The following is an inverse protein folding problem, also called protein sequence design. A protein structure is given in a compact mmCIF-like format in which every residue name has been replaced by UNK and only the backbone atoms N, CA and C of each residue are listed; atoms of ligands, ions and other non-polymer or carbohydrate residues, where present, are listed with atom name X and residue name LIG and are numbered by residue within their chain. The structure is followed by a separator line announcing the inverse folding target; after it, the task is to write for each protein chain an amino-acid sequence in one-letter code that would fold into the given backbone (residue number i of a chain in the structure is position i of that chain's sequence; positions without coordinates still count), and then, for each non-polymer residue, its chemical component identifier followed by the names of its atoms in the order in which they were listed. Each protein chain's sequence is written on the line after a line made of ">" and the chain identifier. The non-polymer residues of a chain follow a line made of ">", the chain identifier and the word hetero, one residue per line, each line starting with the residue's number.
data_IF_534910098306
#
_entry.id   IF_534910098306
#
_cell.length_a   1.000
_cell.length_b   1.000
_cell.length_c   1.000
_cell.angle_alpha   90.00
_cell.angle_beta   90.00
_cell.angle_gamma   90.00
#
_symmetry.space_group_name_H-M   'P 1'
#
loop_
_entity.id
_entity.type
_entity.pdbx_description
1 polymer ?
#
# COMPACT_ATOMS: atom_id res chain seq x y z
N UNK A 1 -21.53 -22.99 2.75
CA UNK A 1 -20.42 -22.03 2.20
C UNK A 1 -20.65 -20.90 3.38
N UNK A 2 -19.01 -20.81 3.58
CA UNK A 2 -18.72 -19.33 4.21
C UNK A 2 -18.10 -18.26 3.21
N UNK A 3 -19.00 -17.05 3.26
CA UNK A 3 -18.77 -16.01 1.86
C UNK A 3 -17.33 -15.97 2.45
N UNK A 4 -16.72 -15.43 3.19
CA UNK A 4 -15.10 -14.98 3.73
C UNK A 4 -14.13 -16.16 2.71
N UNK A 5 -14.46 -17.41 3.13
CA UNK A 5 -13.63 -17.94 2.70
C UNK A 5 -13.75 -18.68 1.42
N UNK A 6 -14.86 -19.19 0.95
CA UNK A 6 -15.15 -19.94 0.15
C UNK A 6 -15.48 -19.59 -1.44
N UNK A 7 -15.34 -17.73 -1.59
CA UNK A 7 -14.99 -16.83 -2.46
C UNK A 7 -14.14 -17.56 -3.51
N UNK A 8 -13.81 -17.75 -4.62
CA UNK A 8 -12.64 -17.81 -5.41
C UNK A 8 -11.27 -16.71 -5.53
N UNK A 9 -10.62 -17.39 -5.25
CA UNK A 9 -9.02 -16.14 -5.21
C UNK A 9 -8.59 -15.84 -6.04
N UNK A 10 -9.17 -16.35 -7.67
CA UNK A 10 -8.99 -15.47 -8.98
C UNK A 10 -10.09 -14.01 -8.97
N UNK A 11 -10.63 -14.23 -7.70
CA UNK A 11 -11.99 -12.77 -8.21
C UNK A 11 -11.17 -11.76 -7.02
N UNK A 12 -10.32 -11.97 -6.43
CA UNK A 12 -10.13 -10.85 -5.20
C UNK A 12 -8.56 -11.23 -5.86
N UNK A 13 -8.11 -9.65 -6.51
CA UNK A 13 -6.80 -9.03 -6.68
C UNK A 13 -7.18 -7.40 -5.70
N UNK A 14 -6.00 -6.85 -5.56
CA UNK A 14 -5.77 -5.50 -4.55
C UNK A 14 -6.45 -4.57 -5.91
N UNK A 15 -6.58 -4.42 -6.90
CA UNK A 15 -6.87 -3.49 -8.09
C UNK A 15 -8.37 -3.63 -8.66
N UNK A 16 -9.18 -5.32 -8.40
CA UNK A 16 -10.28 -5.80 -8.77
C UNK A 16 -10.43 -7.15 -8.04
N UNK A 17 -11.46 -6.57 -7.22
CA UNK A 17 -12.54 -7.52 -6.19
C UNK A 17 -14.03 -7.80 -6.44
N UNK A 18 -14.36 -8.79 -5.46
CA UNK A 18 -15.35 -8.92 -5.41
C UNK A 18 -15.55 -7.97 -3.95
N UNK A 19 -16.41 -7.43 -3.71
CA UNK A 19 -16.86 -7.02 -2.42
C UNK A 19 -18.20 -7.53 -2.02
N UNK A 20 -18.24 -8.68 -1.26
CA UNK A 20 -19.82 -8.64 -0.35
C UNK A 20 -20.33 -7.51 0.52
N UNK A 21 -21.55 -7.12 0.42
CA UNK A 21 -22.52 -6.09 1.01
C UNK A 21 -23.36 -7.02 1.94
N UNK A 22 -23.02 -6.17 3.27
CA UNK A 22 -23.77 -6.01 4.36
C UNK A 22 -24.72 -5.45 4.70
N UNK A 23 -24.60 -4.24 4.40
CA UNK A 23 -25.38 -3.09 5.02
C UNK A 23 -26.14 -2.04 3.93
N UNK A 24 -27.25 -2.00 3.62
CA UNK A 24 -27.46 -1.36 2.43
C UNK A 24 -26.96 0.05 2.80
N UNK A 25 -27.24 1.29 1.52
CA UNK A 25 -26.54 2.24 1.84
C UNK A 25 -28.50 2.83 1.87
N UNK A 26 -28.47 3.96 3.07
CA UNK A 26 -29.60 4.76 3.54
C UNK A 26 -30.10 3.70 4.84
N UNK A 27 -29.42 2.89 5.10
CA UNK A 27 -29.86 1.59 6.20
C UNK A 27 -29.49 2.23 7.75
N UNK A 28 -30.20 1.77 8.75
CA UNK A 28 -29.66 1.89 9.99
C UNK A 28 -29.47 0.62 10.63
N UNK A 29 -30.06 -0.38 10.28
CA UNK A 29 -29.29 -1.40 10.51
C UNK A 29 -28.27 -2.00 10.26
N UNK A 30 -27.26 -2.16 11.64
CA UNK A 30 -26.06 -2.59 11.30
C UNK A 30 -26.01 -4.68 11.29
N UNK A 31 -25.79 -4.68 10.21
CA UNK A 31 -24.92 -6.07 9.93
C UNK A 31 -23.35 -6.41 10.16
N UNK A 32 -23.46 -8.22 10.56
CA UNK A 32 -22.50 -8.92 10.45
C UNK A 32 -22.46 -10.04 9.78
N UNK A 33 -20.69 -10.10 9.45
CA UNK A 33 -21.10 -11.47 9.05
C UNK A 33 -20.52 -12.21 10.40
N UNK A 34 -21.80 -13.28 10.56
CA UNK A 34 -21.75 -14.22 11.38
C UNK A 34 -20.47 -15.43 10.88
N UNK A 35 -19.06 -15.22 11.41
CA UNK A 35 -17.56 -16.17 11.06
C UNK A 35 -18.14 -17.88 11.28
N UNK A 36 -19.20 -18.30 12.22
CA UNK A 36 -19.47 -19.58 12.00
C UNK A 36 -20.28 -19.84 10.73
N UNK A 37 -21.40 -19.33 10.96
CA UNK A 37 -22.42 -20.21 9.86
C UNK A 37 -22.36 -19.31 8.21
N UNK A 38 -21.65 -18.10 8.47
CA UNK A 38 -21.47 -17.39 7.11
C UNK A 38 -23.21 -16.77 6.65
N UNK A 39 -23.41 -16.62 7.36
CA UNK A 39 -24.63 -15.63 7.02
C UNK A 39 -24.56 -14.23 8.08
N UNK A 40 -25.23 -13.29 7.19
CA UNK A 40 -25.58 -12.21 8.26
C UNK A 40 -26.56 -12.17 9.43
N UNK A 41 -25.87 -11.67 10.43
CA UNK A 41 -26.49 -11.31 11.76
C UNK A 41 -26.48 -9.72 11.78
N UNK A 42 -28.08 -9.52 12.32
CA UNK A 42 -28.39 -8.34 13.25
C UNK A 42 -27.60 -7.88 14.37
N UNK A 43 -26.23 -6.93 14.44
CA UNK A 43 -25.84 -6.72 15.07
C UNK A 43 -26.56 -6.10 16.35
N UNK A 44 -27.39 -4.38 15.32
CA UNK A 44 -27.95 -3.47 15.89
C UNK A 44 -28.43 -2.89 15.20
N UNK A 45 -29.56 -1.81 15.35
CA UNK A 45 -30.14 -0.56 14.80
C UNK A 45 -29.63 0.42 15.38
N UNK A 46 -28.73 1.46 14.69
CA UNK A 46 -28.09 2.35 15.16
C UNK A 46 -28.53 3.55 16.25
N UNK A 47 -28.08 3.64 17.12
CA UNK A 47 -29.00 4.61 18.47
C UNK A 47 -29.28 5.98 17.86
N UNK A 48 -28.27 6.60 17.17
CA UNK A 48 -28.28 7.76 16.05
C UNK A 48 -28.98 7.77 14.99
N UNK A 49 -29.60 9.11 14.96
CA UNK A 49 -30.83 9.06 13.79
C UNK A 49 -29.91 8.87 12.23
N UNK A 50 -28.43 8.53 12.52
CA UNK A 50 -27.63 8.92 11.19
C UNK A 50 -27.77 7.41 10.25
N UNK A 51 -27.50 7.53 9.15
CA UNK A 51 -27.90 6.02 7.64
C UNK A 51 -26.66 6.06 7.08
N UNK A 52 -26.35 4.54 7.37
CA UNK A 52 -25.26 4.44 5.92
C UNK A 52 -25.16 5.56 5.17
N UNK A 53 -23.90 6.08 4.98
CA UNK A 53 -24.15 7.00 3.62
C UNK A 53 -23.55 6.35 2.11
N UNK A 54 -23.23 5.27 1.94
CA UNK A 54 -22.56 4.43 1.01
C UNK A 54 -22.94 2.58 1.51
N UNK A 55 -23.11 2.30 0.32
CA UNK A 55 -23.05 0.26 0.92
C UNK A 55 -22.39 0.23 1.48
N UNK A 56 -22.60 -0.96 2.33
CA UNK A 56 -21.05 -1.10 2.89
C UNK A 56 -21.12 -2.80 3.68
N UNK A 57 -19.61 -3.11 3.47
CA UNK A 57 -19.29 -4.41 3.00
C UNK A 57 -18.12 -4.92 4.05
N UNK A 58 -17.73 -5.90 2.81
CA UNK A 58 -16.57 -6.54 3.49
C UNK A 58 -15.56 -6.98 1.79
N UNK A 59 -14.38 -7.23 1.80
CA UNK A 59 -13.56 -8.09 0.69
C UNK A 59 -13.16 -9.39 1.27
N UNK A 60 -13.75 -10.57 0.52
CA UNK A 60 -13.34 -11.52 0.69
C UNK A 60 -11.86 -12.04 0.66
N UNK A 61 -11.47 -13.19 1.75
CA UNK A 61 -9.96 -13.67 1.75
C UNK A 61 -9.23 -12.42 2.16
N UNK A 62 -9.78 -11.46 3.05
CA UNK A 62 -8.57 -10.80 3.63
C UNK A 62 -8.98 -10.57 5.17
N UNK A 63 -7.95 -10.56 5.82
CA UNK A 63 -7.86 -10.12 7.54
C UNK A 63 -7.38 -9.11 8.12
N UNK A 64 -7.71 -8.33 8.65
CA UNK A 64 -7.45 -7.20 8.94
C UNK A 64 -6.94 -7.09 10.67
N UNK A 65 -6.24 -6.14 10.82
CA UNK A 65 -5.86 -6.43 12.38
C UNK A 65 -6.67 -6.22 13.78
N UNK A 66 -7.83 -6.06 14.02
CA UNK A 66 -8.91 -6.51 14.48
C UNK A 66 -9.66 -7.84 14.11
N UNK A 67 -9.06 -8.60 13.36
CA UNK A 67 -9.46 -10.44 13.26
C UNK A 67 -11.18 -10.39 12.17
N UNK A 68 -11.03 -9.09 11.70
CA UNK A 68 -12.12 -9.20 10.11
C UNK A 68 -11.62 -9.17 9.20
N UNK A 69 -12.47 -9.47 8.11
CA UNK A 69 -12.32 -8.75 7.21
C UNK A 69 -12.27 -7.62 6.55
N UNK A 70 -11.41 -7.19 5.78
CA UNK A 70 -11.29 -6.36 5.66
C UNK A 70 -12.88 -5.55 5.12
N UNK A 71 -12.86 -4.08 5.96
CA UNK A 71 -14.08 -3.10 5.43
C UNK A 71 -14.31 -2.48 4.25
N UNK A 72 -15.38 -2.45 3.39
CA UNK A 72 -15.20 -1.59 2.04
C UNK A 72 -16.65 -0.98 1.95
N UNK A 73 -16.14 0.36 1.58
CA UNK A 73 -17.27 1.74 1.10
C UNK A 73 -17.49 1.49 -0.59
N UNK A 74 -18.35 0.79 -0.71
CA UNK A 74 -19.19 1.25 -2.14
C UNK A 74 -19.90 1.90 -2.40
N UNK A 75 -19.14 2.63 -3.43
CA UNK A 75 -20.09 4.01 -3.54
C UNK A 75 -20.50 3.41 -4.66
N UNK A 76 -22.11 3.79 -4.87
CA UNK A 76 -22.51 3.52 -5.86
C UNK A 76 -23.97 4.34 -6.47
N UNK A 77 -24.58 4.20 -7.51
CA UNK A 77 -25.77 5.36 -7.57
C UNK A 77 -27.20 4.90 -6.91
N UNK A 78 -26.99 3.60 -6.48
CA UNK A 78 -27.89 2.83 -5.85
C UNK A 78 -27.71 2.09 -4.75
N UNK A 79 -28.54 2.02 -3.78
CA UNK A 79 -28.85 1.04 -2.59
C UNK A 79 -28.77 -0.64 -3.72
N UNK A 80 -27.46 -1.00 -2.71
CA UNK A 80 -27.50 -2.82 -3.41
C UNK A 80 -28.24 -3.50 -2.27
N UNK A 81 -28.71 -4.60 -2.37
CA UNK A 81 -28.84 -5.32 -1.34
C UNK A 81 -27.95 -6.39 -0.53
N UNK A 82 -28.02 -6.38 0.61
CA UNK A 82 -27.08 -7.31 1.76
C UNK A 82 -26.93 -9.06 1.11
N UNK A 83 -25.58 -9.08 1.14
CA UNK A 83 -25.41 -10.87 0.48
C UNK A 83 -25.16 -10.67 -1.21
N UNK A 84 -25.05 -9.27 -1.64
CA UNK A 84 -24.54 -9.23 -3.10
C UNK A 84 -22.92 -9.14 -3.30
N UNK A 85 -22.93 -10.17 -4.33
CA UNK A 85 -21.20 -10.46 -4.68
C UNK A 85 -21.36 -8.76 -5.60
N UNK A 86 -20.27 -7.81 -5.42
CA UNK A 86 -20.30 -6.56 -6.13
C UNK A 86 -18.41 -6.80 -6.79
N UNK A 87 -18.15 -6.64 -8.40
CA UNK A 87 -17.20 -6.80 -8.71
C UNK A 87 -16.76 -4.86 -8.80
N UNK A 88 -15.98 -4.94 -7.61
CA UNK A 88 -15.38 -3.23 -7.45
C UNK A 88 -13.54 -3.04 -7.65
N UNK A 89 -13.71 -1.93 -8.16
CA UNK A 89 -12.27 -1.27 -8.32
C UNK A 89 -11.97 -0.24 -7.12
N UNK A 90 -10.68 -0.04 -6.48
CA UNK A 90 -10.80 0.58 -5.33
C UNK A 90 -10.08 1.80 -5.68
N UNK A 91 -10.81 3.42 -4.92
CA UNK A 91 -10.03 4.66 -5.53
C UNK A 91 -9.62 5.38 -4.46
N UNK A 92 -9.71 4.54 -3.07
CA UNK A 92 -9.22 5.06 -1.89
C UNK A 92 -9.40 4.31 -0.66
N UNK A 93 -8.59 4.79 0.35
CA UNK A 93 -9.28 4.55 1.98
C UNK A 93 -9.01 5.45 2.76
N UNK A 94 -10.42 5.11 3.58
CA UNK A 94 -10.56 5.92 5.13
C UNK A 94 -9.62 5.29 6.25
N UNK A 95 -8.94 5.89 6.89
CA UNK A 95 -8.49 5.41 7.44
C UNK A 95 -9.06 6.33 9.06
N UNK A 96 -9.15 5.26 10.16
CA UNK A 96 -10.40 5.67 11.11
C UNK A 96 -9.48 5.46 12.88
N UNK A 97 -9.62 5.85 13.62
CA UNK A 97 -9.53 4.48 14.95
C UNK A 97 -10.90 4.74 15.98
N UNK A 98 -10.96 3.51 15.89
CA UNK A 98 -12.55 2.92 16.93
C UNK A 98 -11.88 2.51 18.20
N UNK A 99 -12.31 3.08 18.72
CA UNK A 99 -11.88 2.59 20.90
C UNK A 99 -10.57 2.36 20.68
N UNK A 100 -9.53 3.55 20.00
CA UNK A 100 -8.32 3.17 19.99
C UNK A 100 -7.39 2.24 19.16
N UNK A 101 -8.30 1.86 18.46
CA UNK A 101 -7.21 0.48 17.70
C UNK A 101 -7.70 1.20 15.95
N UNK A 102 -6.88 1.45 15.27
CA UNK A 102 -6.45 1.36 13.78
C UNK A 102 -7.73 0.89 12.83
N UNK A 103 -8.52 1.12 12.17
CA UNK A 103 -9.62 0.63 11.55
C UNK A 103 -9.59 1.10 10.36
N UNK A 104 -9.41 0.99 8.81
CA UNK A 104 -9.40 0.99 7.18
C UNK A 104 -10.28 0.44 7.08
N UNK A 105 -11.17 1.47 6.18
CA UNK A 105 -12.25 1.15 5.21
C UNK A 105 -12.19 1.48 4.01
N UNK A 106 -11.66 0.63 2.71
CA UNK A 106 -11.40 0.83 1.69
C UNK A 106 -12.44 1.64 0.75
N UNK A 107 -12.52 2.29 0.17
CA UNK A 107 -13.46 3.09 -1.00
C UNK A 107 -13.42 2.45 -2.12
N UNK A 108 -14.29 2.01 -2.28
CA UNK A 108 -14.78 1.63 -3.96
C UNK A 108 -15.37 1.65 -4.98
N UNK A 109 -15.39 1.54 -6.21
CA UNK A 109 -16.42 1.75 -7.03
C UNK A 109 -16.63 0.32 -7.68
N UNK A 110 -18.21 0.13 -8.52
CA UNK A 110 -18.29 -1.23 -9.02
C UNK A 110 -18.25 -0.62 -10.48
N UNK A 111 -17.42 -1.95 -11.10
CA UNK A 111 -17.19 -1.54 -12.79
C UNK A 111 -18.71 -1.24 -13.68
N UNK A 112 -19.53 -2.02 -12.81
CA UNK A 112 -20.83 -1.41 -13.77
C UNK A 112 -22.10 -0.81 -13.29
N UNK A 113 -21.27 0.38 -12.47
CA UNK A 113 -22.46 1.81 -12.13
C UNK A 113 -21.76 2.57 -12.94
N UNK A 114 -22.59 3.47 -14.42
CA UNK A 114 -22.16 3.91 -15.18
C UNK A 114 -22.42 5.46 -14.57
N UNK A 115 -22.45 5.90 -13.37
CA UNK A 115 -22.24 7.07 -12.83
C UNK A 115 -21.11 7.48 -12.50
N UNK A 116 -20.57 6.49 -11.82
CA UNK A 116 -19.35 6.15 -10.94
C UNK A 116 -17.60 5.84 -11.57
N UNK A 117 -18.12 5.05 -12.66
CA UNK A 117 -17.17 4.17 -13.33
C UNK A 117 -15.89 5.05 -14.22
N UNK A 118 -16.34 5.90 -13.98
CA UNK A 118 -14.97 6.87 -14.79
C UNK A 118 -14.25 7.36 -13.49
N UNK A 119 -14.41 7.54 -12.39
CA UNK A 119 -13.29 8.00 -11.22
C UNK A 119 -12.41 7.02 -10.65
N UNK A 120 -11.58 7.45 -10.94
CA UNK A 120 -10.37 6.61 -10.68
C UNK A 120 -9.50 7.18 -9.22
N UNK A 121 -9.57 8.13 -8.62
CA UNK A 121 -9.33 8.43 -7.37
C UNK A 121 -10.43 9.15 -6.95
N UNK A 122 -10.01 9.01 -5.19
CA UNK A 122 -11.27 9.90 -4.43
C UNK A 122 -10.98 11.24 -4.76
N UNK A 123 -9.64 11.90 -5.14
CA UNK A 123 -9.82 13.59 -5.34
C UNK A 123 -10.55 14.08 -6.52
N UNK A 124 -11.05 13.19 -6.96
CA UNK A 124 -11.62 13.60 -8.23
C UNK A 124 -13.29 13.91 -7.94
N UNK A 125 -13.61 13.39 -6.58
CA UNK A 125 -15.16 13.28 -6.17
C UNK A 125 -15.00 14.22 -5.60
N UNK A 126 -16.61 15.12 -5.60
CA UNK A 126 -17.14 16.44 -4.81
C UNK A 126 -16.80 15.76 -3.15
N UNK A 127 -16.22 16.94 -2.28
CA UNK A 127 -15.71 16.83 -1.50
C UNK A 127 -16.22 16.38 -0.37
N UNK A 128 -17.76 16.74 -0.40
CA UNK A 128 -19.09 16.74 0.53
C UNK A 128 -19.53 15.70 0.88
N UNK A 129 -19.08 14.86 -0.42
CA UNK A 129 -18.99 12.79 -0.35
C UNK A 129 -18.06 12.42 1.07
N UNK A 130 -16.95 13.48 1.20
CA UNK A 130 -15.82 13.11 2.04
C UNK A 130 -16.21 13.68 3.56
N UNK A 131 -16.53 14.63 3.58
CA UNK A 131 -17.24 15.40 4.97
C UNK A 131 -18.70 14.39 5.61
N UNK A 132 -19.61 14.00 4.33
CA UNK A 132 -20.98 13.32 5.34
C UNK A 132 -19.90 11.61 5.71
N UNK A 133 -18.91 10.96 4.79
CA UNK A 133 -18.10 9.88 5.55
C UNK A 133 -17.34 10.44 6.77
N UNK A 134 -16.84 10.98 6.81
CA UNK A 134 -16.49 11.45 8.36
C UNK A 134 -17.29 12.02 9.13
N UNK A 135 -18.26 12.45 8.99
CA UNK A 135 -19.36 13.40 9.55
C UNK A 135 -20.47 11.46 10.37
N UNK A 136 -20.44 10.82 9.49
CA UNK A 136 -21.05 9.73 9.89
C UNK A 136 -19.95 8.93 10.68
N UNK A 137 -19.02 8.30 10.15
CA UNK A 137 -18.04 7.84 11.06
C UNK A 137 -17.62 7.74 12.20
N UNK A 138 -17.92 9.30 12.28
CA UNK A 138 -17.26 10.21 13.93
C UNK A 138 -18.49 9.80 14.61
N UNK A 139 -20.08 10.01 14.50
CA UNK A 139 -20.83 10.15 15.36
C UNK A 139 -21.69 9.05 15.34
N UNK A 140 -21.69 7.88 14.35
CA UNK A 140 -22.46 7.09 14.61
C UNK A 140 -22.64 6.18 16.06
N UNK A 141 -21.63 6.36 16.69
CA UNK A 141 -21.43 5.61 18.16
C UNK A 141 -21.82 6.42 18.88
N UNK A 142 -21.85 7.50 18.83
CA UNK A 142 -21.94 9.01 20.08
C UNK A 142 -23.22 8.47 20.92
N UNK A 143 -23.91 7.84 20.62
CA UNK A 143 -25.00 7.80 21.47
C UNK A 143 -24.75 5.93 22.47
N UNK A 144 -23.90 5.71 22.15
CA UNK A 144 -23.55 4.18 22.29
C UNK A 144 -22.29 4.43 23.29
N UNK A 145 -21.86 5.65 23.90
CA UNK A 145 -20.66 6.04 25.00
C UNK A 145 -19.51 5.96 24.17
N UNK A 146 -19.12 5.26 23.18
CA UNK A 146 -17.82 5.21 22.45
C UNK A 146 -17.16 6.24 21.04
N UNK A 147 -16.35 5.69 21.31
CA UNK A 147 -15.63 7.31 20.13
C UNK A 147 -15.34 6.90 19.00
N UNK A 148 -15.25 7.40 18.17
CA UNK A 148 -14.75 6.92 17.04
C UNK A 148 -14.37 8.32 16.04
N UNK A 149 -13.31 8.51 15.63
CA UNK A 149 -12.40 9.29 14.68
C UNK A 149 -11.69 8.78 13.53
N UNK A 150 -12.20 9.50 12.60
CA UNK A 150 -11.51 9.58 11.18
C UNK A 150 -10.52 10.63 10.75
N UNK A 151 -9.01 9.88 10.50
CA UNK A 151 -8.29 10.33 10.89
C UNK A 151 -7.54 11.10 9.15
N UNK A 152 -7.81 10.19 8.26
CA UNK A 152 -7.34 10.69 6.73
C UNK A 152 -8.16 9.67 6.11
N UNK A 153 -8.19 10.40 4.31
CA UNK A 153 -8.27 9.55 3.67
C UNK A 153 -7.09 9.37 2.59
N UNK A 154 -6.76 7.97 2.23
CA UNK A 154 -5.90 7.92 1.24
C UNK A 154 -6.14 7.83 -0.02
N UNK A 155 -5.37 7.81 -1.15
CA UNK A 155 -5.96 7.36 -2.50
C UNK A 155 -6.12 5.67 -2.92
N UNK A 156 -6.33 5.83 -4.33
CA UNK A 156 -6.31 4.66 -4.56
C UNK A 156 -5.10 3.55 -4.19
N UNK A 157 -3.71 3.99 -4.11
CA UNK A 157 -2.33 3.08 -4.18
C UNK A 157 -2.21 3.14 -2.69
N UNK A 158 -3.27 4.00 -1.59
CA UNK A 158 -3.07 3.41 -0.44
C UNK A 158 -3.79 2.43 0.05
N UNK A 159 -5.35 2.36 -0.87
CA UNK A 159 -6.17 1.55 -0.55
C UNK A 159 -5.77 0.09 -1.14
N UNK A 160 -4.75 -0.43 -2.40
CA UNK A 160 -4.16 -1.16 -2.51
C UNK A 160 -3.08 -1.95 -2.06
N UNK A 161 -2.57 -0.90 -1.09
CA UNK A 161 -1.30 -1.26 -0.27
C UNK A 161 -1.99 -2.18 1.40
N UNK A 162 -3.53 -1.66 1.76
CA UNK A 162 -4.07 -2.09 2.86
C UNK A 162 -4.73 -3.19 2.22
N UNK A 163 -5.35 -3.62 1.14
CA UNK A 163 -6.42 -4.86 0.51
C UNK A 163 -4.63 -5.68 0.44
N UNK A 164 -4.12 -5.69 0.19
CA UNK A 164 -2.38 -6.11 -0.49
C UNK A 164 -2.10 -6.78 0.96
N UNK A 165 -1.99 -6.37 2.07
CA UNK A 165 -1.63 -6.22 3.38
C UNK A 165 -2.50 -7.35 3.79
N UNK A 166 -3.76 -7.08 4.03
CA UNK A 166 -4.90 -8.22 4.93
C UNK A 166 -4.94 -9.26 3.78
N UNK A 167 -4.98 -9.22 2.61
CA UNK A 167 -4.87 -10.91 1.87
C UNK A 167 -3.59 -11.55 2.21
N UNK A 168 -2.55 -10.94 2.53
CA UNK A 168 -1.30 -11.86 2.87
C UNK A 168 -1.66 -12.44 4.30
N UNK A 169 -1.98 -11.32 5.09
CA UNK A 169 -2.20 -11.97 7.06
C UNK A 169 -3.51 -12.88 6.34
N UNK A 170 -4.10 -12.44 5.58
CA UNK A 170 -5.68 -14.06 5.38
C UNK A 170 -4.92 -15.27 5.19
N UNK A 171 -4.02 -15.00 4.03
CA UNK A 171 -3.31 -16.01 3.05
C UNK A 171 -2.50 -17.41 4.68
N UNK A 172 -1.57 -16.16 5.14
CA UNK A 172 -0.50 -16.91 6.23
C UNK A 172 -1.71 -16.98 7.58
N UNK A 173 -3.04 -16.72 7.68
CA UNK A 173 -3.73 -17.27 8.83
C UNK A 173 -4.56 -18.69 8.42
N UNK A 174 -5.25 -18.34 7.45
CA UNK A 174 -5.95 -19.08 6.93
C UNK A 174 -5.61 -20.79 5.95
N UNK A 175 -4.74 -20.08 4.89
CA UNK A 175 -4.01 -20.80 4.17
C UNK A 175 -2.95 -21.88 4.10
N UNK A 176 -1.87 -21.21 5.13
CA UNK A 176 -0.40 -21.46 5.08
C UNK A 176 -0.90 -22.28 6.54
N UNK A 177 -1.46 -22.36 7.20
CA UNK A 177 -1.36 -22.87 8.63
C UNK A 177 -0.61 -22.45 9.04
N UNK A 178 -0.92 -22.00 10.23
CA UNK A 178 0.06 -21.45 11.73
C UNK A 178 0.92 -22.61 11.80
N UNK A 179 1.86 -23.39 11.51
CA UNK A 179 2.84 -24.55 12.29
C UNK A 179 3.41 -23.87 13.29
N UNK A 180 2.95 -23.45 14.45
CA UNK A 180 3.28 -23.49 15.66
C UNK A 180 2.21 -24.35 16.45
N UNK A 181 2.71 -25.23 16.99
CA UNK A 181 2.04 -26.09 18.12
C UNK A 181 1.72 -25.46 19.42
N UNK A 182 0.58 -25.37 19.61
CA UNK A 182 -0.40 -25.20 21.26
C UNK A 182 0.23 -25.95 21.85
N UNK A 183 1.44 -25.31 22.89
CA UNK A 183 1.27 -25.65 24.19
C UNK A 183 0.86 -24.54 24.96
N UNK A 184 -0.68 -25.44 25.74
CA UNK A 184 -1.39 -24.43 26.93
C UNK A 184 -0.81 -23.98 28.11
N UNK A 185 -0.77 -22.70 27.95
CA UNK A 185 -0.02 -22.16 29.36
C UNK A 185 -1.08 -20.40 29.78
N UNK A 186 -1.70 -20.40 30.49
CA UNK A 186 -2.74 -19.59 31.32
C UNK A 186 -1.82 -18.15 31.30
N UNK A 187 -2.57 -17.07 31.28
CA UNK A 187 -1.90 -15.74 30.85
C UNK A 187 -1.39 -15.14 32.36
N UNK A 188 -0.29 -14.35 31.59
CA UNK A 188 0.12 -13.00 32.17
C UNK A 188 0.94 -11.98 31.05
N UNK A 189 0.46 -10.53 31.21
CA UNK A 189 0.77 -9.72 30.47
C UNK A 189 2.34 -9.35 30.48
N UNK A 190 2.46 -9.59 28.88
CA UNK A 190 3.65 -8.37 28.33
C UNK A 190 3.74 -8.73 26.74
N UNK A 191 3.04 -8.45 25.64
CA UNK A 191 3.76 -8.81 24.73
C UNK A 191 4.35 -7.19 24.42
N UNK A 192 5.95 -7.83 24.51
CA UNK A 192 6.68 -6.92 23.88
C UNK A 192 6.74 -7.21 22.26
N UNK A 193 6.17 -5.78 21.50
CA UNK A 193 5.99 -6.44 19.90
C UNK A 193 7.16 -6.17 19.68
N UNK A 194 7.98 -7.86 18.77
CA UNK A 194 9.06 -7.70 17.95
C UNK A 194 9.18 -6.66 16.61
N UNK A 195 9.49 -5.47 17.47
CA UNK A 195 9.70 -4.58 16.40
C UNK A 195 10.86 -5.05 15.19
N UNK A 196 10.67 -5.09 14.25
CA UNK A 196 11.05 -5.47 13.18
C UNK A 196 12.46 -4.57 13.02
N UNK A 197 13.68 -5.30 12.75
CA UNK A 197 14.96 -4.29 12.77
C UNK A 197 15.25 -4.37 11.22
N UNK A 198 15.05 -3.00 10.56
CA UNK A 198 15.13 -2.82 9.80
C UNK A 198 17.11 -2.19 9.65
N UNK A 199 17.60 -2.44 8.31
CA UNK A 199 19.31 -1.75 8.44
C UNK A 199 19.27 -1.90 6.98
N UNK A 200 19.84 -0.63 6.46
CA UNK A 200 20.37 -0.56 5.25
C UNK A 200 22.05 -0.21 4.88
N UNK A 201 22.48 -1.45 4.77
CA UNK A 201 23.80 -1.87 4.83
C UNK A 201 24.25 -1.64 3.17
N UNK A 202 25.98 -1.33 2.73
CA UNK A 202 26.39 -1.79 2.01
C UNK A 202 26.58 -2.90 1.62
N UNK A 203 25.86 -3.74 0.09
CA UNK A 203 26.58 -4.63 -0.33
C UNK A 203 27.36 -4.92 -0.54
N UNK A 204 28.07 -6.60 -0.41
CA UNK A 204 29.09 -7.41 -0.41
C UNK A 204 28.99 -7.84 -1.38
N UNK A 205 30.96 -7.99 -1.93
CA UNK A 205 30.15 -8.92 -3.52
C UNK A 205 29.89 -10.38 -3.29
N UNK A 206 29.89 -10.94 -2.26
CA UNK A 206 29.02 -12.33 -2.16
C UNK A 206 27.81 -12.53 -1.83
N UNK A 207 27.04 -11.28 -1.95
CA UNK A 207 25.45 -10.89 -2.15
C UNK A 207 25.14 -10.60 -3.78
N UNK A 208 26.19 -10.79 -5.17
CA UNK A 208 25.93 -10.15 -6.42
C UNK A 208 25.14 -11.03 -6.34
N UNK A 209 25.02 -12.63 -6.55
CA UNK A 209 24.08 -13.43 -7.38
C UNK A 209 23.24 -12.71 -6.92
N UNK A 210 22.12 -12.89 -5.63
CA UNK A 210 21.16 -12.47 -4.86
C UNK A 210 20.78 -10.98 -4.69
N UNK A 211 21.59 -10.09 -5.31
CA UNK A 211 21.32 -8.85 -5.55
C UNK A 211 20.25 -8.59 -7.15
N UNK A 212 21.09 -9.44 -8.35
CA UNK A 212 20.69 -9.96 -9.47
C UNK A 212 19.67 -10.59 -9.65
N UNK A 213 19.32 -11.72 -8.68
CA UNK A 213 17.91 -12.35 -8.61
C UNK A 213 17.02 -11.18 -8.31
N UNK A 214 17.23 -10.33 -7.00
CA UNK A 214 15.86 -9.03 -6.80
C UNK A 214 15.71 -8.66 -7.65
N UNK A 215 16.85 -8.09 -9.04
CA UNK A 215 16.72 -6.53 -9.51
C UNK A 215 15.69 -7.84 -10.57
N UNK A 216 15.89 -9.00 -10.99
CA UNK A 216 15.08 -10.07 -11.83
C UNK A 216 13.94 -10.15 -11.62
N UNK A 217 13.93 -10.34 -9.93
CA UNK A 217 12.24 -10.37 -9.64
C UNK A 217 11.60 -9.03 -9.71
N UNK A 218 12.42 -7.37 -9.80
CA UNK A 218 12.05 -6.12 -10.13
C UNK A 218 11.44 -6.15 -11.52
N UNK A 219 12.26 -6.85 -12.21
CA UNK A 219 11.84 -6.30 -13.69
C UNK A 219 10.68 -7.31 -14.24
N UNK A 220 10.38 -8.50 -14.00
CA UNK A 220 9.50 -9.52 -13.36
C UNK A 220 8.23 -8.35 -13.26
N UNK A 221 8.14 -7.86 -12.28
CA UNK A 221 6.95 -7.36 -11.52
C UNK A 221 6.85 -6.06 -12.52
N UNK A 222 7.84 -5.61 -12.72
CA UNK A 222 7.11 -3.98 -13.91
C UNK A 222 6.29 -4.37 -14.96
N UNK A 223 7.09 -5.69 -15.70
CA UNK A 223 6.23 -6.64 -16.44
C UNK A 223 4.87 -6.81 -16.47
N UNK A 224 4.39 -7.62 -15.34
CA UNK A 224 3.19 -7.93 -14.91
C UNK A 224 2.27 -6.55 -14.60
N UNK A 225 2.96 -5.03 -14.42
CA UNK A 225 2.02 -4.12 -14.52
C UNK A 225 1.89 -3.49 -15.28
N UNK A 226 2.33 -3.98 -16.61
CA UNK A 226 2.25 -3.61 -18.41
C UNK A 226 3.55 -2.70 -18.67
N UNK A 227 4.42 -2.49 -17.85
CA UNK A 227 5.68 -1.28 -18.32
C UNK A 227 7.08 -2.23 -18.28
N UNK A 228 7.52 -1.86 -18.94
CA UNK A 228 9.09 -1.95 -19.17
C UNK A 228 10.16 -0.83 -19.02
N UNK A 229 10.65 -0.57 -17.77
CA UNK A 229 11.47 0.28 -17.48
C UNK A 229 12.94 -0.30 -17.74
N UNK A 230 13.23 -1.58 -17.20
CA UNK A 230 13.82 -2.56 -17.33
C UNK A 230 14.22 -3.38 -18.22
N UNK A 231 15.69 -3.22 -19.32
CA UNK A 231 15.07 -4.77 -20.67
C UNK A 231 16.14 -5.68 -19.70
N UNK A 232 15.95 -6.76 -20.78
CA UNK A 232 16.50 -7.95 -20.71
C UNK A 232 17.86 -8.11 -20.14
N UNK A 233 18.74 -6.85 -20.98
CA UNK A 233 19.73 -6.94 -20.46
C UNK A 233 20.65 -5.40 -19.07
N UNK A 234 19.55 -5.16 -19.09
CA UNK A 234 19.99 -3.68 -17.85
C UNK A 234 18.42 -3.80 -16.94
N UNK A 235 18.77 -3.74 -15.49
CA UNK A 235 20.54 -3.64 -14.98
C UNK A 235 20.95 -4.94 -14.96
N UNK A 236 22.26 -5.57 -15.23
CA UNK A 236 22.83 -6.64 -14.84
C UNK A 236 23.79 -7.14 -13.97
N UNK A 237 24.48 -8.58 -14.17
CA UNK A 237 24.58 -9.05 -12.95
C UNK A 237 26.35 -8.24 -12.75
N UNK A 238 26.58 -7.74 -14.08
CA UNK A 238 28.11 -6.74 -13.69
C UNK A 238 27.69 -5.25 -13.78
N UNK A 239 26.09 -4.78 -13.70
CA UNK A 239 25.80 -3.19 -13.37
C UNK A 239 25.97 -3.36 -11.54
N UNK A 240 24.99 -4.77 -10.89
CA UNK A 240 25.48 -4.71 -9.47
C UNK A 240 27.08 -5.09 -9.09
N UNK A 241 27.81 -5.73 -10.20
CA UNK A 241 29.17 -5.83 -9.17
C UNK A 241 29.64 -4.22 -9.00
N UNK A 242 29.31 -3.91 -10.45
CA UNK A 242 30.34 -2.37 -10.94
C UNK A 242 29.36 -1.44 -9.23
N UNK A 243 28.14 -1.64 -8.88
CA UNK A 243 27.86 -0.73 -7.73
C UNK A 243 28.26 -0.76 -6.41
N UNK A 244 28.59 -2.19 -6.50
CA UNK A 244 29.32 -2.82 -5.35
C UNK A 244 31.00 -2.52 -5.37
N UNK A 245 31.56 -2.57 -6.12
CA UNK A 245 33.04 -2.06 -6.55
C UNK A 245 33.05 -0.61 -6.08
N UNK A 246 32.46 0.09 -6.45
CA UNK A 246 32.03 1.75 -6.56
C UNK A 246 30.85 1.72 -4.79
N UNK A 247 31.25 1.32 -4.03
CA UNK A 247 30.87 1.30 -2.55
C UNK A 247 29.46 2.47 -3.35
N UNK A 248 28.54 1.70 -3.50
CA UNK A 248 27.01 2.27 -3.83
C UNK A 248 25.72 1.14 -4.18
N UNK A 249 25.86 0.46 -4.28
CA UNK A 249 24.89 -0.96 -3.89
C UNK A 249 24.72 -1.16 -2.42
N UNK A 250 23.49 -1.11 -2.09
CA UNK A 250 23.04 -1.31 -0.76
C UNK A 250 21.97 -2.24 -0.57
N UNK A 251 22.00 -2.80 0.48
CA UNK A 251 20.85 -3.85 1.00
C UNK A 251 20.08 -3.48 1.89
N UNK A 252 18.52 -3.80 1.84
CA UNK A 252 17.71 -3.92 2.84
C UNK A 252 17.87 -4.84 3.68
N UNK A 253 17.73 -4.54 5.08
CA UNK A 253 17.74 -5.74 5.57
C UNK A 253 16.67 -5.97 6.50
N UNK A 254 15.97 -6.92 6.87
CA UNK A 254 14.54 -7.23 7.42
C UNK A 254 15.06 -8.14 8.94
N UNK A 255 15.18 -8.49 9.87
CA UNK A 255 15.86 -9.29 10.61
C UNK A 255 16.61 -10.04 10.35
N UNK A 256 17.76 -9.29 9.67
CA UNK A 256 19.08 -9.85 8.83
C UNK A 256 18.80 -10.51 7.63
N UNK A 257 17.62 -10.78 7.12
CA UNK A 257 17.55 -11.19 6.04
C UNK A 257 17.07 -10.26 4.82
N UNK A 258 18.25 -10.11 3.23
CA UNK A 258 18.29 -8.83 2.88
C UNK A 258 16.24 -9.23 2.01
N UNK A 259 16.38 -7.79 2.16
CA UNK A 259 14.84 -7.43 1.43
C UNK A 259 14.64 -7.02 0.31
N UNK A 260 15.88 -6.47 -0.16
CA UNK A 260 15.51 -5.34 -1.54
C UNK A 260 17.36 -5.14 -1.54
N UNK A 261 17.43 -4.85 -2.98
CA UNK A 261 18.78 -4.18 -3.44
C UNK A 261 18.45 -2.87 -3.91
N UNK A 262 19.34 -2.03 -3.68
CA UNK A 262 19.16 -0.85 -4.70
C UNK A 262 20.58 -0.09 -4.55
N UNK A 263 20.55 0.91 -5.90
CA UNK A 263 22.09 1.50 -5.74
C UNK A 263 21.79 3.10 -5.30
N UNK A 264 22.59 3.44 -4.37
CA UNK A 264 22.42 5.02 -3.49
C UNK A 264 24.31 5.71 -3.74
N UNK A 265 23.54 6.61 -4.88
CA UNK A 265 24.85 7.43 -4.87
C UNK A 265 24.91 9.34 -4.75
N UNK A 266 25.80 8.93 -4.22
CA UNK A 266 26.61 10.55 -3.23
C UNK A 266 27.33 11.11 -4.60
N UNK A 267 27.62 10.50 -5.58
CA UNK A 267 28.58 11.26 -6.41
C UNK A 267 27.41 12.12 -7.83
N UNK A 268 26.36 12.23 -7.95
CA UNK A 268 25.47 12.68 -8.76
C UNK A 268 25.50 11.57 -9.68
N UNK A 269 24.36 12.06 -10.75
CA UNK A 269 23.66 11.52 -12.18
C UNK A 269 23.91 12.39 -13.23
N UNK A 270 25.29 12.05 -13.85
CA UNK A 270 25.28 13.43 -15.07
C UNK A 270 24.24 13.63 -16.33
N UNK A 271 23.06 12.02 -16.39
CA UNK A 271 21.38 12.92 -16.78
C UNK A 271 20.77 13.58 -16.21
N UNK A 272 21.01 14.54 -14.88
CA UNK A 272 20.08 15.24 -14.06
C UNK A 272 21.26 16.59 -14.43
N UNK A 273 21.81 16.71 -15.02
CA UNK A 273 22.45 18.61 -15.67
C UNK A 273 21.42 18.72 -16.47
N UNK A 274 20.85 17.91 -17.41
CA UNK A 274 20.13 18.36 -18.71
C UNK A 274 18.15 18.14 -18.55
N UNK A 275 17.87 18.66 -17.34
CA UNK A 275 16.56 18.75 -17.09
C UNK A 275 15.77 19.11 -17.91
N UNK A 276 14.89 19.40 -18.32
CA UNK A 276 13.52 19.78 -18.70
C UNK A 276 12.94 20.24 -17.84
N UNK A 277 12.99 21.21 -17.03
CA UNK A 277 12.17 21.89 -16.08
C UNK A 277 13.50 22.44 -14.82
N UNK A 278 13.19 22.65 -13.71
CA UNK A 278 14.42 23.00 -12.49
C UNK A 278 14.12 21.71 -11.38
N UNK A 279 15.20 21.86 -10.78
CA UNK A 279 15.50 21.10 -9.70
C UNK A 279 15.02 22.31 -8.41
N UNK A 280 14.91 21.85 -7.40
CA UNK A 280 14.21 22.72 -6.37
C UNK A 280 15.95 23.29 -5.33
N UNK A 281 16.78 22.72 -6.21
CA UNK A 281 17.72 23.54 -5.30
C UNK A 281 19.24 22.70 -6.10
N UNK A 282 20.34 23.82 -6.10
CA UNK A 282 21.93 23.67 -6.37
C UNK A 282 22.65 22.75 -5.08
N UNK A 283 21.89 22.16 -4.64
CA UNK A 283 22.87 21.54 -3.41
C UNK A 283 23.40 19.95 -3.79
N UNK A 284 24.56 19.67 -3.53
CA UNK A 284 24.54 18.37 -3.32
C UNK A 284 23.75 17.39 -2.86
N UNK A 285 23.31 16.43 -3.73
CA UNK A 285 22.34 15.27 -3.35
C UNK A 285 22.88 14.03 -3.41
N UNK A 286 21.61 13.69 -3.07
CA UNK A 286 21.79 11.47 -3.27
C UNK A 286 20.90 11.51 -4.21
N UNK A 287 21.18 10.24 -5.18
CA UNK A 287 20.57 9.75 -5.92
C UNK A 287 20.48 8.15 -5.80
N UNK A 288 18.98 7.66 -5.83
CA UNK A 288 18.45 6.29 -5.50
C UNK A 288 18.28 5.44 -7.04
N UNK A 289 18.61 5.04 -7.50
CA UNK A 289 18.70 3.93 -8.87
C UNK A 289 17.97 2.94 -8.37
N UNK A 290 17.25 1.65 -9.66
CA UNK A 290 17.62 0.16 -9.41
C UNK A 290 17.08 -0.87 -8.19
N UNK A 291 16.16 0.49 -7.51
CA UNK A 291 15.42 -0.21 -6.23
C UNK A 291 14.52 -1.24 -6.97
N UNK A 292 14.77 -2.54 -5.86
CA UNK A 292 13.58 -3.63 -5.88
C UNK A 292 14.01 -4.45 -4.72
N UNK A 293 12.89 -4.86 -4.63
CA UNK A 293 12.01 -5.82 -3.31
C UNK A 293 12.22 -7.26 -3.76
N UNK A 294 12.77 -8.21 -3.14
CA UNK A 294 12.27 -9.96 -3.41
C UNK A 294 10.66 -9.74 -3.07
N UNK A 295 10.44 -10.68 -3.75
CA UNK A 295 9.26 -11.46 -4.28
C UNK A 295 8.14 -11.33 -2.22
N UNK A 296 8.83 -12.00 -1.35
CA UNK A 296 8.45 -12.01 0.00
C UNK A 296 8.36 -11.11 0.75
N UNK A 297 8.77 -10.10 0.36
CA UNK A 297 9.04 -8.82 1.23
C UNK A 297 8.06 -7.26 0.52
N UNK A 298 7.25 -7.97 -0.61
CA UNK A 298 7.00 -6.60 -1.44
C UNK A 298 5.06 -6.83 -0.67
N UNK A 299 4.84 -5.55 -0.86
CA UNK A 299 3.84 -5.02 -0.42
C UNK A 299 3.62 -4.74 1.31
N UNK A 300 4.88 -4.94 2.38
CA UNK A 300 5.15 -4.42 3.74
C UNK A 300 5.69 -3.13 3.64
N UNK A 301 5.34 -2.27 2.56
CA UNK A 301 5.58 -0.64 2.68
C UNK A 301 7.00 -0.58 2.61
N UNK A 302 8.11 -1.47 2.36
CA UNK A 302 9.65 -1.18 3.00
C UNK A 302 10.41 -0.39 1.83
N UNK A 303 9.58 0.56 0.88
CA UNK A 303 9.78 1.76 0.05
C UNK A 303 10.37 2.75 1.10
N UNK A 304 8.87 3.14 1.69
CA UNK A 304 9.23 4.06 2.76
C UNK A 304 10.57 4.02 3.84
N UNK A 305 10.64 2.52 3.90
CA UNK A 305 11.43 1.98 4.83
C UNK A 305 12.69 2.50 4.44
N UNK A 306 12.99 2.18 2.90
CA UNK A 306 14.18 2.48 2.75
C UNK A 306 14.73 4.03 2.29
N UNK A 307 13.74 4.77 1.88
CA UNK A 307 13.75 5.90 1.67
C UNK A 307 14.27 6.75 2.96
N UNK A 308 13.57 6.33 3.70
CA UNK A 308 13.78 7.03 5.21
C UNK A 308 15.73 6.69 5.46
N UNK A 309 15.67 5.48 5.30
CA UNK A 309 17.36 4.93 6.00
C UNK A 309 18.37 5.83 4.82
N UNK A 310 17.62 5.84 3.61
CA UNK A 310 18.75 6.51 2.61
C UNK A 310 18.58 8.27 3.48
N UNK A 311 17.29 8.43 3.50
CA UNK A 311 17.29 10.38 4.25
C UNK A 311 18.54 10.25 5.49
N UNK A 312 18.29 9.59 6.29
CA UNK A 312 19.05 9.61 7.52
C UNK A 312 20.43 9.01 7.16
N UNK A 313 21.17 8.23 6.43
CA UNK A 313 22.25 8.39 5.92
C UNK A 313 23.12 9.68 5.10
N UNK A 314 22.03 10.45 4.54
CA UNK A 314 22.22 11.61 3.48
C UNK A 314 22.44 13.03 4.63
N UNK A 315 21.60 13.01 5.66
CA UNK A 315 21.72 13.95 6.50
C UNK A 315 22.83 13.49 7.37
N UNK A 316 23.86 12.56 7.58
CA UNK A 316 24.69 11.84 8.75
C UNK A 316 25.90 12.58 7.52
N UNK A 317 25.51 12.54 6.05
CA UNK A 317 26.62 13.00 5.17
C UNK A 317 26.99 14.36 4.64
N UNK A 318 25.98 14.97 5.61
CA UNK A 318 25.72 16.58 5.23
C UNK A 318 25.21 16.63 4.07
N UNK A 319 24.89 15.92 3.36
CA UNK A 319 23.77 15.99 1.82
C UNK A 319 22.13 16.26 2.51
N UNK A 320 21.63 17.31 1.79
CA UNK A 320 20.37 17.97 2.29
C UNK A 320 19.72 17.59 1.08
N UNK A 321 19.56 16.76 0.41
CA UNK A 321 18.54 17.06 -0.97
C UNK A 321 19.10 15.45 -1.52
N UNK A 322 17.38 14.88 -2.28
CA UNK A 322 17.30 13.55 -2.25
C UNK A 322 16.73 13.55 -3.58
N UNK A 323 17.43 13.16 -4.89
CA UNK A 323 16.94 12.66 -6.24
C UNK A 323 16.38 11.88 -6.78
N UNK A 324 15.70 11.56 -7.54
CA UNK A 324 14.85 9.83 -7.67
C UNK A 324 14.58 10.58 -8.83
N UNK A 325 14.69 9.83 -10.43
CA UNK A 325 13.53 9.65 -11.28
C UNK A 325 13.03 8.27 -11.64
N UNK A 326 11.89 7.82 -12.31
CA UNK A 326 11.21 7.29 -12.85
C UNK A 326 10.78 7.26 -13.95
N UNK A 327 10.20 5.95 -14.45
CA UNK A 327 9.27 6.30 -15.53
C UNK A 327 7.87 6.73 -15.73
N UNK A 328 7.47 7.43 -16.66
CA UNK A 328 6.27 7.96 -16.87
C UNK A 328 5.17 6.58 -17.06
N UNK A 329 5.13 5.50 -17.38
CA UNK A 329 4.43 4.35 -16.83
C UNK A 329 4.26 3.95 -15.48
N UNK A 330 5.21 4.11 -14.61
CA UNK A 330 5.62 3.48 -13.29
C UNK A 330 4.55 4.60 -12.61
N UNK A 331 3.38 4.42 -12.26
CA UNK A 331 2.52 5.46 -11.58
C UNK A 331 2.71 5.37 -10.43
N UNK A 332 2.98 4.07 -9.92
CA UNK A 332 2.80 3.45 -8.49
C UNK A 332 4.12 4.10 -7.55
N UNK A 333 5.49 4.62 -8.39
CA UNK A 333 6.53 5.13 -8.05
C UNK A 333 6.45 6.36 -8.02
N UNK A 334 5.35 6.93 -8.56
CA UNK A 334 5.30 8.37 -8.67
C UNK A 334 4.58 8.68 -7.50
N UNK A 335 3.90 7.99 -7.34
CA UNK A 335 2.71 8.31 -6.31
C UNK A 335 3.38 8.25 -5.02
N UNK A 336 4.67 6.94 -4.99
CA UNK A 336 5.70 7.12 -3.33
C UNK A 336 6.01 8.04 -3.69
N UNK A 337 6.41 8.49 -4.27
CA UNK A 337 7.72 9.88 -4.43
C UNK A 337 6.81 10.86 -3.31
N UNK A 338 5.29 11.17 -4.41
CA UNK A 338 4.44 12.15 -3.74
C UNK A 338 4.69 11.76 -2.50
N UNK A 339 3.87 11.00 -1.82
CA UNK A 339 3.76 10.47 -0.38
C UNK A 339 4.41 11.08 0.36
N UNK A 340 6.06 10.69 0.02
CA UNK A 340 7.27 10.64 0.74
C UNK A 340 8.14 11.83 0.98
N UNK A 341 6.96 12.94 0.10
CA UNK A 341 7.47 14.75 0.06
C UNK A 341 7.98 14.80 -1.31
N UNK A 342 8.67 14.23 -2.09
CA UNK A 342 9.36 14.77 -3.33
C UNK A 342 8.43 15.38 -4.10
N UNK A 343 8.65 16.22 -4.71
CA UNK A 343 8.06 17.00 -5.67
C UNK A 343 9.10 16.89 -7.06
N UNK A 344 7.93 16.97 -7.68
CA UNK A 344 8.02 16.89 -9.54
C UNK A 344 8.71 17.94 -10.29
N UNK A 345 9.94 18.06 -10.91
CA UNK A 345 10.93 18.91 -10.85
C UNK A 345 10.71 19.32 -12.25
N UNK A 346 10.32 18.08 -13.03
CA UNK A 346 10.54 18.09 -14.65
C UNK A 346 10.90 16.36 -15.18
N UNK A 347 11.58 16.70 -16.36
CA UNK A 347 11.80 15.47 -17.67
C UNK A 347 13.38 15.53 -17.73
N UNK A 348 14.08 14.08 -17.53
CA UNK A 348 15.31 14.35 -17.85
C UNK A 348 15.44 13.33 -18.71
N UNK A 349 16.59 12.97 -19.48
CA UNK A 349 16.84 11.79 -20.51
C UNK A 349 17.68 11.10 -20.02
N UNK A 350 17.04 9.73 -19.98
CA UNK A 350 17.99 8.83 -19.32
C UNK A 350 18.48 7.48 -20.70
N UNK A 351 19.47 7.37 -21.07
CA UNK A 351 19.85 6.45 -22.10
C UNK A 351 18.41 6.31 -22.72
N UNK A 352 17.73 7.59 -23.56
CA UNK A 352 17.79 7.89 -24.51
C UNK A 352 16.25 7.63 -23.90
N UNK A 353 15.45 7.55 -23.28
CA UNK A 353 14.01 7.60 -22.71
C UNK A 353 14.04 8.96 -21.62
N UNK A 354 12.86 9.13 -21.85
CA UNK A 354 12.15 10.63 -20.92
C UNK A 354 11.95 10.22 -19.89
N UNK A 355 12.41 10.12 -18.32
CA UNK A 355 11.85 9.60 -17.16
C UNK A 355 11.13 10.96 -16.39
N UNK A 356 10.57 11.27 -15.70
CA UNK A 356 10.34 11.89 -14.71
C UNK A 356 11.06 12.04 -13.48
N UNK A 357 11.08 13.33 -13.31
CA UNK A 357 12.31 13.79 -12.17
C UNK A 357 11.92 14.34 -11.34
N UNK A 358 12.02 13.68 -9.75
CA UNK A 358 11.47 14.59 -8.69
C UNK A 358 13.06 14.54 -7.50
N UNK A 359 12.75 15.74 -6.47
CA UNK A 359 13.43 15.98 -5.17
C UNK A 359 12.54 16.33 -3.98
N UNK A 360 13.44 16.01 -2.91
CA UNK A 360 12.87 16.42 -1.94
C UNK A 360 14.53 16.94 -1.19
N UNK A 361 13.83 18.26 -0.28
CA UNK A 361 14.73 18.84 0.41
C UNK A 361 14.78 18.17 1.43
N UNK A 362 15.75 17.52 2.25
CA UNK A 362 16.17 16.74 3.67
C UNK A 362 16.27 18.17 4.73
#
# INVERSE_FOLDING_TARGET
>A
MNIWHDIDEERIYPTDFMAVIEITKGSRQKYELDKETGLLMLDRVLFTATHYPMNYGFIPRTYGDDGDPLDVLVLCSEPIQPLTLVRCYPIGVMRMEDSGMGDEKIIAIPYSDPTYMGYTDIKELPKHIFEELKHFFTNYKSLEGKSTNVTEFGGPIDAVEVIEYCMENYKRKFVDGDTEKKEIHTPEPEKTEKTETYTLEPAKMEETELCNEILDMGRKFQREQGFVQWTDDYPSLDTVREDIEKKRGYVLNVDGTVAAYMCVDFGGEPAYDDIEGAWLSDRPYVVSHRMAFHKDFRGRGLTKVAFRKIEEMSLQKGVTSFRVDTGFENQRMQHVLERLGFVKCGVIQYEGSGRLAYEKLL
#
